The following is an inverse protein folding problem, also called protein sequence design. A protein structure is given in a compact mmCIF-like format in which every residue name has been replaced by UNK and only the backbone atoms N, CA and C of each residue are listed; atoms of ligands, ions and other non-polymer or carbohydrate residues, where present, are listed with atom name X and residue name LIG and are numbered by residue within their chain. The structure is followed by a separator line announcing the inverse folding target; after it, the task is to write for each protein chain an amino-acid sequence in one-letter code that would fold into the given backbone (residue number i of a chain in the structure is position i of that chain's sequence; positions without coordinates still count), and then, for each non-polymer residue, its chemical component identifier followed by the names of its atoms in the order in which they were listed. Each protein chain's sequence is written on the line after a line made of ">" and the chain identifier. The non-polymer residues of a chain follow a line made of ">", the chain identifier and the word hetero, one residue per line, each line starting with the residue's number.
data_IF_980712230873
#
_entry.id   IF_980712230873
#
_cell.length_a   1.000
_cell.length_b   1.000
_cell.length_c   1.000
_cell.angle_alpha   90.00
_cell.angle_beta   90.00
_cell.angle_gamma   90.00
#
_symmetry.space_group_name_H-M   'P 1'
#
loop_
_entity.id
_entity.type
_entity.pdbx_description
1 polymer ?
#
# COMPACT_ATOMS: atom_id res chain seq x y z
N UNK A 1 14.17 -12.71 35.28
CA UNK A 1 13.65 -11.61 34.34
C UNK A 1 14.38 -11.63 33.16
N UNK A 2 13.80 -11.23 32.35
CA UNK A 2 15.20 -11.02 31.34
C UNK A 2 15.61 -9.04 31.00
N UNK A 3 16.66 -9.04 31.45
CA UNK A 3 17.19 -7.90 31.09
C UNK A 3 16.69 -7.01 30.06
N UNK A 4 16.65 -6.03 30.46
CA UNK A 4 15.76 -5.36 29.30
C UNK A 4 17.29 -5.01 28.26
N UNK A 5 16.94 -5.39 26.70
CA UNK A 5 17.84 -5.31 25.86
C UNK A 5 18.46 -3.62 26.30
N UNK A 6 19.62 -3.26 25.66
CA UNK A 6 20.35 -2.14 25.98
C UNK A 6 20.28 -1.25 24.49
N UNK A 7 19.88 0.06 24.05
CA UNK A 7 19.47 0.89 22.81
C UNK A 7 20.93 0.21 21.94
N UNK A 8 22.08 -0.21 22.57
CA UNK A 8 23.24 -0.11 21.52
C UNK A 8 23.49 -2.00 20.85
N UNK A 9 22.86 -2.80 21.81
CA UNK A 9 22.82 -3.94 21.26
C UNK A 9 21.74 -4.09 20.68
N UNK A 10 20.07 -3.53 20.79
CA UNK A 10 18.88 -3.39 19.73
C UNK A 10 19.46 -3.20 18.06
N UNK A 11 20.38 -2.09 18.06
CA UNK A 11 20.65 -1.54 17.28
C UNK A 11 21.81 -2.53 16.10
N UNK A 12 22.83 -3.06 17.36
CA UNK A 12 23.54 -3.81 16.15
C UNK A 12 22.62 -5.31 15.90
N UNK A 13 21.88 -5.76 16.94
CA UNK A 13 20.79 -6.85 16.33
C UNK A 13 19.87 -6.41 14.85
N UNK A 14 19.24 -5.54 15.13
CA UNK A 14 18.58 -5.12 14.28
C UNK A 14 19.17 -4.87 12.65
N UNK A 15 20.84 -3.88 12.95
CA UNK A 15 21.53 -4.17 11.74
C UNK A 15 22.09 -5.73 10.91
N UNK A 16 22.28 -6.65 11.95
CA UNK A 16 22.54 -7.89 12.04
C UNK A 16 21.21 -8.73 11.30
N UNK A 17 19.82 -8.15 11.60
CA UNK A 17 18.90 -8.54 10.80
C UNK A 17 18.64 -8.71 9.20
N UNK A 18 19.35 -7.04 8.90
CA UNK A 18 18.94 -6.76 7.81
C UNK A 18 20.39 -7.23 6.80
N UNK A 19 21.27 -6.92 7.88
CA UNK A 19 22.14 -8.23 6.65
C UNK A 19 21.76 -8.84 6.73
N UNK A 20 21.40 -10.03 6.96
CA UNK A 20 21.09 -11.23 6.59
C UNK A 20 19.79 -11.03 5.74
N UNK A 21 19.01 -10.22 5.84
CA UNK A 21 17.84 -10.45 4.54
C UNK A 21 18.42 -9.81 3.58
N UNK A 22 19.13 -8.80 3.24
CA UNK A 22 19.82 -8.20 1.90
C UNK A 22 20.99 -9.33 1.29
N UNK A 23 21.03 -10.29 2.27
CA UNK A 23 22.10 -11.42 1.42
C UNK A 23 21.44 -12.69 0.75
N UNK A 24 19.84 -13.15 2.03
CA UNK A 24 19.18 -13.79 1.38
C UNK A 24 18.20 -13.38 -0.30
N UNK A 25 17.55 -12.16 -0.03
CA UNK A 25 16.60 -11.20 -0.75
C UNK A 25 17.06 -10.11 -1.89
N UNK A 26 18.20 -9.94 -1.52
CA UNK A 26 18.90 -9.12 -2.75
C UNK A 26 18.56 -7.70 -2.05
N UNK A 27 19.07 -6.80 -2.96
CA UNK A 27 19.20 -5.23 -2.25
C UNK A 27 18.12 -4.49 -3.37
N UNK A 28 17.10 -5.15 -4.57
CA UNK A 28 16.23 -4.44 -5.33
C UNK A 28 15.02 -4.44 -4.47
N UNK A 29 14.56 -3.73 -3.44
CA UNK A 29 13.20 -3.29 -2.94
C UNK A 29 12.39 -2.33 -4.01
N UNK A 30 11.51 -3.46 -4.38
CA UNK A 30 10.60 -2.64 -5.94
C UNK A 30 9.32 -3.11 -5.21
N UNK A 31 8.18 -2.20 -5.89
CA UNK A 31 6.55 -2.99 -5.77
C UNK A 31 6.54 -3.94 -6.93
N UNK A 32 6.12 -5.00 -6.06
CA UNK A 32 5.59 -5.97 -7.10
C UNK A 32 4.18 -5.42 -7.83
N UNK A 33 3.21 -4.55 -7.61
CA UNK A 33 2.43 -3.93 -8.58
C UNK A 33 3.13 -3.09 -9.56
N UNK A 34 2.70 -3.23 -10.31
CA UNK A 34 2.92 -2.56 -11.85
C UNK A 34 2.09 -1.48 -12.29
N UNK A 35 3.26 -0.17 -12.26
CA UNK A 35 2.25 1.26 -12.10
C UNK A 35 3.15 2.12 -12.95
N UNK A 36 3.00 2.99 -13.83
CA UNK A 36 3.47 4.03 -14.38
C UNK A 36 2.66 5.75 -13.24
N UNK A 37 2.03 5.95 -12.83
CA UNK A 37 2.36 6.89 -12.05
C UNK A 37 1.45 7.07 -10.64
N UNK A 38 1.71 7.61 -10.07
CA UNK A 38 1.44 7.83 -8.40
C UNK A 38 0.00 7.24 -8.49
N UNK A 39 -1.07 7.95 -8.82
CA UNK A 39 -2.59 7.49 -8.93
C UNK A 39 -2.70 6.13 -9.47
N UNK A 40 -1.93 5.28 -10.17
CA UNK A 40 -2.07 3.94 -10.60
C UNK A 40 -1.73 3.27 -9.99
N UNK A 41 -0.79 3.60 -8.50
CA UNK A 41 -0.07 2.70 -7.45
C UNK A 41 -1.41 3.17 -6.53
N UNK A 42 -1.88 4.24 -6.31
CA UNK A 42 -2.83 4.10 -5.28
C UNK A 42 -3.98 3.38 -5.77
N UNK A 43 -4.20 2.98 -6.97
CA UNK A 43 -5.86 2.35 -7.84
C UNK A 43 -5.08 0.81 -7.05
N UNK A 44 -4.06 0.29 -7.46
CA UNK A 44 -3.70 -0.88 -7.67
C UNK A 44 -3.17 -1.20 -6.07
N UNK A 45 -3.20 -0.51 -5.26
CA UNK A 45 -3.15 -0.95 -3.76
C UNK A 45 -4.58 -0.83 -3.14
N UNK A 46 -5.28 -0.27 -3.69
CA UNK A 46 -6.69 -0.85 -3.54
C UNK A 46 -7.42 -1.68 -3.96
N UNK A 47 -7.08 -2.07 -5.14
CA UNK A 47 -7.26 -3.35 -5.23
C UNK A 47 -7.12 -4.61 -4.60
N UNK A 48 -5.55 -4.74 -4.42
CA UNK A 48 -4.88 -5.64 -3.91
C UNK A 48 -5.18 -6.02 -1.88
N UNK A 49 -6.10 -5.37 -1.66
CA UNK A 49 -6.73 -6.00 -0.37
C UNK A 49 -7.71 -6.80 -0.56
N UNK A 50 -7.32 -7.81 0.10
CA UNK A 50 -7.55 -9.58 -0.12
C UNK A 50 -7.49 -9.74 -1.43
N UNK A 51 -6.35 -9.20 -1.96
CA UNK A 51 -6.03 -10.25 -3.48
C UNK A 51 -4.63 -10.35 -3.37
N UNK A 52 -4.36 -10.89 -4.51
CA UNK A 52 -2.57 -10.98 -5.02
C UNK A 52 -2.52 -9.96 -6.22
N UNK A 53 -1.52 -9.63 -6.02
CA UNK A 53 -0.68 -8.91 -6.66
C UNK A 53 -0.35 -9.18 -8.22
N UNK A 54 -0.07 -10.87 -8.46
CA UNK A 54 -0.39 -11.02 -9.96
C UNK A 54 -1.76 -10.99 -10.50
N UNK A 55 -2.92 -11.41 -9.84
CA UNK A 55 -3.94 -11.09 -10.09
C UNK A 55 -4.42 -9.16 -10.09
N UNK A 56 -3.86 -8.65 -9.63
CA UNK A 56 -4.05 -7.34 -9.27
C UNK A 56 -3.25 -6.66 -10.69
N UNK A 57 -1.72 -7.18 -11.27
CA UNK A 57 -1.41 -6.60 -11.90
C UNK A 57 -2.07 -7.53 -13.29
N UNK A 58 -3.07 -8.36 -13.54
CA UNK A 58 -3.32 -9.02 -15.04
C UNK A 58 -4.37 -7.70 -15.16
N UNK A 59 -5.35 -7.16 -13.88
CA UNK A 59 -6.66 -6.51 -14.20
C UNK A 59 -6.24 -4.92 -14.26
N UNK A 60 -5.11 -4.89 -13.95
CA UNK A 60 -4.69 -3.30 -13.93
C UNK A 60 -3.77 -2.74 -15.49
N UNK A 61 -3.93 -3.93 -16.13
CA UNK A 61 -2.83 -3.93 -17.49
C UNK A 61 -4.08 -3.49 -18.61
N UNK A 62 -5.26 -3.81 -18.13
CA UNK A 62 -6.50 -3.63 -19.07
C UNK A 62 -7.36 -2.42 -18.40
N UNK A 63 -7.12 -2.18 -17.54
CA UNK A 63 -8.15 -1.04 -16.91
C UNK A 63 -7.60 -0.24 -17.04
N UNK A 64 -6.36 0.11 -17.24
CA UNK A 64 -5.35 1.51 -17.30
C UNK A 64 -5.41 1.68 -18.69
N UNK A 65 -5.23 0.97 -19.57
CA UNK A 65 -5.55 1.39 -21.11
C UNK A 65 -6.61 2.08 -21.27
N UNK A 66 -8.04 1.00 -20.38
CA UNK A 66 -9.55 1.51 -20.47
C UNK A 66 -9.83 2.42 -20.09
N UNK A 67 -9.24 3.03 -18.93
CA UNK A 67 -9.36 4.51 -17.79
C UNK A 67 -8.08 5.10 -17.83
N UNK A 68 -7.15 5.61 -18.88
CA UNK A 68 -6.25 6.12 -19.06
C UNK A 68 -5.78 7.71 -18.31
N UNK A 69 -6.70 8.11 -17.43
CA UNK A 69 -6.58 8.98 -16.44
C UNK A 69 -7.63 9.29 -15.15
N UNK A 70 -7.11 10.00 -14.29
CA UNK A 70 -8.17 10.16 -12.89
C UNK A 70 -9.39 10.49 -13.50
N UNK A 71 -9.48 11.58 -14.15
CA UNK A 71 -11.30 11.95 -14.93
C UNK A 71 -11.70 10.80 -15.23
N UNK A 72 -11.27 9.60 -16.03
CA UNK A 72 -12.17 8.87 -16.52
C UNK A 72 -12.85 7.85 -15.44
N UNK A 73 -11.65 7.82 -14.60
CA UNK A 73 -11.97 7.00 -13.41
C UNK A 73 -13.13 7.56 -12.20
N UNK A 74 -12.61 9.02 -12.12
CA UNK A 74 -13.85 9.82 -11.39
C UNK A 74 -15.48 9.78 -12.34
N UNK A 75 -14.68 9.74 -13.34
CA UNK A 75 -16.53 9.51 -14.78
C UNK A 75 -16.88 8.54 -14.23
N UNK A 76 -16.44 7.27 -14.39
CA UNK A 76 -16.75 6.20 -14.66
C UNK A 76 -17.61 5.61 -14.69
N UNK A 77 -18.65 4.93 -15.08
CA UNK A 77 -19.89 4.03 -14.90
C UNK A 77 -20.02 2.87 -13.81
N UNK A 78 -20.37 3.11 -12.63
CA UNK A 78 -19.96 1.83 -11.24
C UNK A 78 -20.14 0.76 -12.04
N UNK A 79 -21.10 0.33 -12.30
CA UNK A 79 -21.48 -1.33 -12.84
C UNK A 79 -20.42 -1.53 -13.58
N UNK A 80 -20.10 -0.92 -15.13
CA UNK A 80 -19.14 -1.14 -15.38
C UNK A 80 -17.79 -1.34 -15.29
N UNK A 81 -17.10 -0.35 -14.32
CA UNK A 81 -16.25 -0.58 -13.43
C UNK A 81 -16.19 -1.97 -12.64
N UNK A 82 -17.55 -1.94 -11.63
CA UNK A 82 -17.76 -3.18 -10.84
C UNK A 82 -17.57 -4.67 -11.89
N UNK A 83 -17.64 -4.66 -13.22
CA UNK A 83 -17.42 -5.75 -14.22
C UNK A 83 -15.86 -5.84 -14.61
N UNK A 84 -15.32 -4.64 -14.61
CA UNK A 84 -13.68 -4.84 -15.21
C UNK A 84 -12.80 -5.21 -13.79
N UNK A 85 -13.23 -5.16 -12.90
CA UNK A 85 -12.47 -5.28 -11.60
C UNK A 85 -13.05 -6.53 -10.10
N UNK A 86 -14.12 -6.95 -11.09
CA UNK A 86 -14.98 -8.33 -10.34
C UNK A 86 -13.66 -9.30 -9.83
N UNK A 87 -12.89 -9.18 -10.76
CA UNK A 87 -11.74 -10.52 -10.25
C UNK A 87 -10.95 -10.24 -9.28
N UNK A 88 -10.99 -9.38 -8.55
CA UNK A 88 -10.37 -9.08 -7.78
C UNK A 88 -11.04 -8.98 -6.37
N UNK A 89 -12.58 -9.32 -6.51
CA UNK A 89 -13.07 -9.79 -4.93
C UNK A 89 -13.21 -8.06 -4.16
N UNK A 90 -14.33 -8.36 -3.91
CA UNK A 90 -15.17 -7.10 -2.94
C UNK A 90 -15.34 -5.98 -3.91
N UNK A 91 -15.37 -6.25 -5.30
CA UNK A 91 -15.47 -5.49 -6.38
C UNK A 91 -16.21 -4.26 -6.16
N UNK A 92 -17.72 -4.04 -5.11
CA UNK A 92 -18.59 -3.55 -5.35
C UNK A 92 -18.11 -1.79 -4.09
N UNK A 93 -17.42 -2.49 -3.21
CA UNK A 93 -17.13 -1.77 -2.81
C UNK A 93 -15.61 -0.99 -3.07
N UNK A 94 -14.57 -1.57 -3.60
CA UNK A 94 -13.43 -1.12 -4.42
C UNK A 94 -13.83 -0.40 -5.65
N UNK A 95 -14.77 -1.18 -6.47
CA UNK A 95 -15.02 0.30 -7.23
C UNK A 95 -16.22 2.06 -6.70
N UNK A 96 -16.54 1.65 -6.09
CA UNK A 96 -16.72 2.85 -5.28
C UNK A 96 -16.00 3.56 -4.65
N UNK A 97 -15.16 2.97 -3.83
CA UNK A 97 -14.02 3.62 -3.62
C UNK A 97 -13.02 4.76 -4.92
N UNK A 98 -12.58 3.73 -5.65
CA UNK A 98 -11.50 4.07 -6.53
C UNK A 98 -12.35 5.27 -7.28
N UNK A 99 -14.19 5.12 -7.68
CA UNK A 99 -14.61 5.86 -8.00
C UNK A 99 -14.55 7.70 -7.27
N UNK A 100 -14.88 7.65 -5.77
CA UNK A 100 -14.88 8.59 -5.28
C UNK A 100 -13.35 8.91 -4.67
N UNK A 101 -12.06 7.89 -4.74
CA UNK A 101 -11.02 8.58 -4.32
C UNK A 101 -10.39 9.45 -5.54
N UNK A 102 -10.58 8.95 -7.02
CA UNK A 102 -10.27 9.80 -8.09
C UNK A 102 -11.25 11.34 -7.99
N UNK A 103 -12.07 11.32 -7.75
CA UNK A 103 -13.20 12.75 -7.60
C UNK A 103 -12.42 13.20 -6.42
N UNK A 104 -12.01 12.86 -5.03
CA UNK A 104 -11.13 13.30 -4.00
C UNK A 104 -10.26 13.88 -4.91
N UNK A 105 -8.95 13.07 -5.34
CA UNK A 105 -7.82 13.88 -6.01
C UNK A 105 -8.12 14.58 -6.32
N UNK A 106 -8.76 14.77 -7.76
CA UNK A 106 -8.70 16.00 -8.70
C UNK A 106 -10.07 16.98 -8.22
N UNK A 107 -10.53 17.21 -7.02
CA UNK A 107 -11.50 18.26 -6.57
C UNK A 107 -10.65 18.92 -5.29
N UNK A 108 -9.29 18.33 -4.47
CA UNK A 108 -8.97 18.50 -3.46
C UNK A 108 -7.23 18.52 -3.26
N UNK A 109 -6.58 17.97 -4.25
CA UNK A 109 -5.41 17.74 -4.61
C UNK A 109 -5.16 18.35 -5.91
N UNK A 110 -5.73 18.84 -6.83
CA UNK A 110 -5.23 19.43 -8.33
C UNK A 110 -5.01 18.03 -8.98
N UNK A 111 -5.36 16.43 -8.96
CA UNK A 111 -5.36 15.51 -9.49
C UNK A 111 -3.91 14.51 -8.92
N UNK A 112 -3.17 15.78 -7.90
CA UNK A 112 -2.12 14.99 -7.06
C UNK A 112 -2.21 13.68 -6.03
N UNK A 113 -1.55 13.10 -6.08
CA UNK A 113 -1.67 12.40 -4.46
C UNK A 113 -1.17 12.81 -3.92
N UNK A 114 -1.32 12.98 -2.44
CA UNK A 114 -0.81 13.69 -1.72
C UNK A 114 0.62 12.78 -0.70
N UNK A 115 1.33 13.45 0.07
CA UNK A 115 2.50 12.25 1.09
C UNK A 115 1.95 12.56 2.42
N UNK A 116 1.28 13.17 2.25
CA UNK A 116 0.63 13.14 3.90
C UNK A 116 -0.16 12.27 4.40
N UNK A 117 -0.03 11.59 5.91
CA UNK A 117 -0.54 10.75 6.57
C UNK A 117 -1.92 10.65 6.47
N UNK A 118 -2.63 11.70 6.89
CA UNK A 118 -3.85 12.09 7.06
C UNK A 118 -4.99 12.47 5.88
N UNK A 119 -3.84 13.02 5.20
CA UNK A 119 -4.54 13.40 3.96
C UNK A 119 -4.81 11.97 2.84
N UNK A 120 -3.58 11.08 3.03
CA UNK A 120 -3.89 9.85 2.06
C UNK A 120 -5.13 9.27 2.71
N UNK A 121 -4.96 9.16 4.19
CA UNK A 121 -6.09 7.95 5.11
C UNK A 121 -7.31 8.95 5.28
N UNK A 122 -7.52 10.21 4.61
CA UNK A 122 -8.64 10.58 4.23
C UNK A 122 -9.34 10.31 2.92
N UNK A 123 -8.32 9.70 2.01
CA UNK A 123 -8.92 9.42 0.66
C UNK A 123 -10.08 8.01 1.01
N UNK A 124 -11.31 7.60 -0.03
CA UNK A 124 -11.94 7.14 -0.10
C UNK A 124 -11.08 5.41 -0.39
N UNK A 125 -11.30 4.46 0.70
CA UNK A 125 -10.50 2.87 0.07
C UNK A 125 -9.10 3.04 0.94
N UNK A 126 -8.55 3.42 0.95
CA UNK A 126 -6.94 4.22 1.54
C UNK A 126 -7.29 4.22 3.05
N UNK A 127 -6.55 2.94 3.97
CA UNK A 127 -6.06 2.74 5.78
C UNK A 127 -4.83 3.48 5.10
N UNK A 128 -4.76 3.14 6.41
CA UNK A 128 -2.63 3.43 6.87
C UNK A 128 -2.22 2.66 6.46
N UNK A 129 -2.09 1.25 5.84
CA UNK A 129 -1.18 0.44 5.55
C UNK A 129 -1.15 0.55 3.68
N UNK A 130 -2.35 1.64 3.00
CA UNK A 130 -1.97 1.77 2.08
C UNK A 130 -1.49 3.01 1.40
N UNK A 131 -1.61 4.16 2.24
CA UNK A 131 -0.63 5.33 2.85
C UNK A 131 0.64 4.83 2.94
N UNK A 132 0.68 3.91 3.85
CA UNK A 132 2.35 3.55 3.79
C UNK A 132 3.05 3.08 2.46
N UNK A 133 2.48 2.16 2.08
CA UNK A 133 2.63 2.12 0.94
C UNK A 133 2.60 2.75 -0.60
N UNK A 134 2.44 3.83 -0.57
CA UNK A 134 2.35 5.06 -1.13
C UNK A 134 3.42 5.93 -0.92
N UNK A 135 3.19 6.03 0.24
CA UNK A 135 4.73 6.99 0.85
C UNK A 135 5.90 6.99 0.94
N UNK A 136 6.18 5.09 1.15
CA UNK A 136 7.32 3.98 0.74
C UNK A 136 7.85 4.80 -0.96
N UNK A 137 6.96 3.97 -1.58
CA UNK A 137 7.32 3.86 -2.78
C UNK A 137 7.25 5.12 -3.89
N UNK A 138 6.34 6.39 -3.52
CA UNK A 138 6.55 7.29 -4.39
C UNK A 138 7.57 8.58 -4.06
N UNK A 139 7.11 8.83 -2.35
CA UNK A 139 7.61 10.02 -2.02
C UNK A 139 8.80 9.29 -1.44
N UNK A 140 9.65 7.93 -1.00
CA UNK A 140 10.86 7.77 -0.57
C UNK A 140 10.91 8.23 1.12
N UNK A 141 9.64 8.70 1.44
CA UNK A 141 9.01 8.26 3.05
C UNK A 141 9.42 7.48 3.58
N UNK A 142 10.21 7.05 5.17
CA UNK A 142 10.68 5.94 5.50
C UNK A 142 8.74 5.37 6.23
N UNK A 143 8.39 4.36 5.51
CA UNK A 143 7.35 3.60 6.21
C UNK A 143 7.65 2.37 6.25
N UNK A 144 6.69 1.29 7.26
CA UNK A 144 6.35 0.36 7.52
C UNK A 144 5.51 0.21 7.31
N UNK A 145 5.15 -0.86 6.21
CA UNK A 145 3.74 -1.43 5.64
C UNK A 145 3.53 -2.66 6.85
N UNK A 146 2.67 -2.37 7.95
CA UNK A 146 2.28 -3.35 8.90
C UNK A 146 1.39 -4.34 8.67
N UNK A 147 1.54 -5.39 8.21
CA UNK A 147 0.89 -6.38 7.53
C UNK A 147 0.43 -7.63 8.68
N UNK A 148 -0.01 -8.59 8.58
CA UNK A 148 0.08 -9.79 9.43
C UNK A 148 1.20 -10.51 9.27
N UNK A 149 2.29 -10.41 8.81
CA UNK A 149 3.64 -11.33 8.53
C UNK A 149 4.40 -10.21 9.62
N UNK A 150 4.48 -8.48 9.19
CA UNK A 150 5.69 -7.89 9.60
C UNK A 150 4.83 -7.86 11.30
N UNK A 151 3.78 -8.07 11.67
CA UNK A 151 3.50 -8.12 12.72
C UNK A 151 4.10 -9.41 13.94
N UNK A 152 3.66 -10.93 13.14
CA UNK A 152 4.50 -12.11 13.40
C UNK A 152 5.65 -12.20 13.30
N UNK A 153 6.33 -11.12 12.41
CA UNK A 153 8.16 -11.75 12.50
C UNK A 153 8.22 -10.38 13.54
N UNK A 154 7.99 -9.36 14.06
CA UNK A 154 8.89 -8.29 14.51
C UNK A 154 8.65 -8.83 15.87
N UNK A 155 7.51 -9.40 16.76
CA UNK A 155 7.33 -9.99 17.27
C UNK A 155 8.42 -11.21 18.08
N UNK A 156 8.33 -12.28 16.78
CA UNK A 156 9.17 -13.21 16.95
C UNK A 156 10.74 -12.78 17.41
N UNK A 157 10.83 -11.93 16.62
CA UNK A 157 12.33 -11.00 16.55
C UNK A 157 12.29 -10.28 17.68
N UNK A 158 10.94 -10.01 18.75
CA UNK A 158 11.62 -9.36 19.75
C UNK A 158 11.54 -7.50 19.63
N UNK A 159 11.24 -6.97 18.39
CA UNK A 159 11.16 -5.46 17.73
C UNK A 159 10.19 -5.11 17.83
N UNK A 160 8.76 -5.64 18.27
CA UNK A 160 7.80 -5.19 18.72
C UNK A 160 6.84 -6.18 20.00
N UNK A 161 6.05 -5.40 20.86
CA UNK A 161 5.65 -6.36 21.73
C UNK A 161 3.98 -5.67 21.47
N UNK A 162 4.06 -4.40 20.89
CA UNK A 162 1.86 -4.30 20.50
C UNK A 162 1.59 -5.48 19.65
N UNK A 163 0.22 -5.19 19.84
CA UNK A 163 -0.56 -6.25 18.75
C UNK A 163 -1.31 -4.75 17.93
N UNK A 164 -1.14 -3.77 18.17
CA UNK A 164 -1.59 -2.40 17.10
C UNK A 164 -0.57 -1.76 16.42
N UNK A 165 -1.05 -2.24 15.04
CA UNK A 165 0.12 -1.71 13.96
C UNK A 165 0.61 -0.55 14.08
N UNK A 166 -0.43 0.43 14.61
CA UNK A 166 0.25 2.20 15.05
C UNK A 166 1.68 2.01 15.65
N UNK A 167 1.70 0.85 16.59
CA UNK A 167 3.09 0.89 17.76
C UNK A 167 3.94 -0.14 17.22
N UNK A 168 3.84 -0.57 16.08
CA UNK A 168 4.91 -1.47 15.88
C UNK A 168 6.11 -0.76 14.68
#
# INVERSE_FOLDING_TARGET
>A
MRTKESKSRRTLRVRSILDALDREYGTDYRCYLNYETPWQLLIAVILSAQCTDARVNLVTADLFKKYGSLEKFAAADLKELEQDIHSTGFYHTKAKNIIACCKALLKEYGGQVPSDIKDLTGLAGVGRKTANVIRGNIYHIPSIVVDTHVKRIFRKLGLAVSEDPEKI
#
